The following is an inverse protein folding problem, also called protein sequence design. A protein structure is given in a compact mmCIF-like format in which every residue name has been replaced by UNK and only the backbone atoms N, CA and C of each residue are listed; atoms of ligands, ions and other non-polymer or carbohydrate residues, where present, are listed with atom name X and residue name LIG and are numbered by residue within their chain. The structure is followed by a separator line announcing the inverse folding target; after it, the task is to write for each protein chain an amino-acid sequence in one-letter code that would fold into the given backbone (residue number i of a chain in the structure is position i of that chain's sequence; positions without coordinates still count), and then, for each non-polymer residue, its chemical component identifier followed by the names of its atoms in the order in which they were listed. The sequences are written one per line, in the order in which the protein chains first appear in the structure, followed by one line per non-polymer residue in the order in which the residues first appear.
data_IF_662476977002
#
_entry.id   IF_662476977002
#
_cell.length_a   1.000
_cell.length_b   1.000
_cell.length_c   1.000
_cell.angle_alpha   90.00
_cell.angle_beta   90.00
_cell.angle_gamma   90.00
#
_symmetry.space_group_name_H-M   'P 1'
#
loop_
_entity.id
_entity.type
_entity.pdbx_description
1 polymer ?
#
# COMPACT_ATOMS: atom_id res chain seq x y z
N UNK A 1 -17.19 -8.11 -14.66
CA UNK A 1 -16.85 -8.02 -13.00
C UNK A 1 -17.29 -9.45 -12.54
N UNK A 2 -16.01 -10.20 -12.26
CA UNK A 2 -16.49 -11.59 -11.69
C UNK A 2 -15.96 -11.77 -10.20
N UNK A 3 -16.86 -10.94 -9.08
CA UNK A 3 -16.36 -11.11 -8.09
C UNK A 3 -16.12 -12.80 -7.44
N UNK A 4 -14.66 -13.35 -7.56
CA UNK A 4 -14.60 -14.09 -6.95
C UNK A 4 -14.67 -14.20 -5.47
N UNK A 5 -15.24 -14.45 -4.94
CA UNK A 5 -15.63 -14.46 -3.17
C UNK A 5 -14.86 -15.80 -2.57
N UNK A 6 -13.83 -15.30 -2.77
CA UNK A 6 -12.45 -16.93 -2.39
C UNK A 6 -12.76 -16.66 -0.80
N UNK A 7 -13.13 -17.95 -0.61
CA UNK A 7 -13.47 -18.35 0.91
C UNK A 7 -12.70 -19.39 0.95
N UNK A 8 -11.19 -18.60 0.93
CA UNK A 8 -9.36 -19.14 1.21
C UNK A 8 -8.44 -18.36 1.38
N UNK A 9 -7.04 -18.53 2.26
CA UNK A 9 -6.55 -17.36 2.78
C UNK A 9 -5.99 -16.90 1.45
N UNK A 10 -5.98 -14.90 1.32
CA UNK A 10 -5.67 -14.42 0.56
C UNK A 10 -4.15 -14.81 0.36
N UNK A 11 -3.16 -14.40 -0.41
CA UNK A 11 -2.01 -14.77 -0.92
C UNK A 11 -1.30 -13.25 -0.39
N UNK A 12 -0.33 -13.69 0.29
CA UNK A 12 0.56 -12.19 1.49
C UNK A 12 1.25 -11.93 0.16
N UNK A 13 1.25 -10.47 -0.22
CA UNK A 13 2.04 -9.35 -0.93
C UNK A 13 3.64 -9.22 -1.07
N UNK A 14 4.48 -10.87 -1.09
CA UNK A 14 5.51 -10.96 -1.46
C UNK A 14 5.63 -10.54 -2.55
N UNK A 15 7.01 -9.01 -2.23
CA UNK A 15 7.51 -8.71 -4.30
C UNK A 15 6.23 -7.59 -4.82
N UNK A 16 5.41 -7.03 -3.96
CA UNK A 16 4.37 -6.59 -4.72
C UNK A 16 4.70 -4.91 -4.38
N UNK A 17 5.20 -4.13 -5.45
CA UNK A 17 5.41 -2.61 -5.38
C UNK A 17 4.37 -1.74 -5.29
N UNK A 18 3.32 -2.08 -5.91
CA UNK A 18 2.35 -1.04 -5.96
C UNK A 18 1.28 -1.36 -5.44
N UNK A 19 0.05 -0.46 -4.89
CA UNK A 19 -1.15 -0.79 -4.25
C UNK A 19 -2.30 -1.26 -5.54
N UNK A 20 -2.21 -0.70 -7.03
CA UNK A 20 -3.43 -1.34 -7.90
C UNK A 20 -2.45 -2.48 -8.10
N UNK A 21 -1.30 -3.39 -8.00
CA UNK A 21 -0.96 -4.56 -8.21
C UNK A 21 -2.10 -5.80 -7.03
N UNK A 22 -1.67 -4.98 -5.72
CA UNK A 22 -1.92 -5.76 -4.83
C UNK A 22 -3.59 -5.53 -4.58
N UNK A 23 -4.51 -4.61 -5.15
CA UNK A 23 -6.02 -4.85 -5.57
C UNK A 23 -5.72 -5.60 -6.51
N UNK A 24 -5.53 -5.57 -7.69
CA UNK A 24 -5.83 -6.38 -8.88
C UNK A 24 -5.67 -7.87 -8.83
N UNK A 25 -4.44 -8.69 -7.51
CA UNK A 25 -4.50 -9.70 -6.88
C UNK A 25 -4.95 -10.21 -6.23
N UNK A 26 -6.14 -9.47 -5.34
CA UNK A 26 -6.67 -9.70 -4.44
C UNK A 26 -5.88 -10.03 -3.12
N UNK A 27 -4.54 -9.62 -3.21
CA UNK A 27 -3.46 -9.90 -2.09
C UNK A 27 -4.10 -9.04 -0.66
N UNK A 28 -3.75 -9.83 0.51
CA UNK A 28 -3.26 -8.95 1.74
C UNK A 28 -3.27 -7.73 1.85
N UNK A 29 -3.74 -6.58 2.62
CA UNK A 29 -2.81 -5.04 2.32
C UNK A 29 -3.23 -4.63 3.16
N UNK A 30 -2.10 -4.40 4.76
CA UNK A 30 -2.16 -3.54 5.51
C UNK A 30 -2.18 -2.08 4.94
N UNK A 31 -3.81 -1.82 5.69
CA UNK A 31 -4.23 -0.31 5.37
C UNK A 31 -3.39 0.93 6.57
N UNK A 32 -2.55 1.65 5.36
CA UNK A 32 -1.81 2.66 6.00
C UNK A 32 -2.17 4.13 5.78
N UNK A 33 -3.71 3.98 5.28
CA UNK A 33 -4.14 5.40 4.75
C UNK A 33 -4.51 6.86 6.12
N UNK A 34 -4.39 5.70 7.41
CA UNK A 34 -4.54 6.90 8.33
C UNK A 34 -3.24 7.32 9.04
N UNK A 35 -2.59 6.68 8.93
CA UNK A 35 -1.01 7.23 8.93
C UNK A 35 -0.86 8.10 7.96
N UNK A 36 -0.74 7.66 6.65
CA UNK A 36 -0.58 8.74 5.72
C UNK A 36 -1.23 9.94 5.87
N UNK A 37 -2.38 9.77 6.13
CA UNK A 37 -3.24 11.09 6.52
C UNK A 37 -2.70 11.95 7.69
N UNK A 38 -2.48 11.59 8.44
CA UNK A 38 -1.58 12.06 10.00
C UNK A 38 -0.30 12.66 9.29
N UNK A 39 0.49 11.84 8.48
CA UNK A 39 1.73 12.66 8.19
C UNK A 39 0.95 13.71 6.87
N UNK A 40 0.43 13.57 6.33
CA UNK A 40 -0.24 14.97 5.71
C UNK A 40 -0.63 15.91 6.18
N UNK A 41 -1.26 15.74 7.37
CA UNK A 41 -1.94 16.78 8.15
C UNK A 41 -0.48 17.48 8.93
N UNK A 42 0.67 17.00 9.43
CA UNK A 42 1.35 17.14 10.75
C UNK A 42 2.49 17.72 9.89
N UNK A 43 3.30 16.96 8.88
CA UNK A 43 4.63 17.46 8.68
C UNK A 43 4.20 18.17 6.93
N UNK A 44 5.80 18.75 7.11
CA UNK A 44 6.06 19.61 6.02
C UNK A 44 6.95 18.46 4.78
N UNK A 45 7.68 17.82 5.45
CA UNK A 45 8.83 16.96 4.65
C UNK A 45 9.29 15.43 5.53
N UNK A 46 8.92 14.44 5.20
CA UNK A 46 9.23 13.28 5.67
C UNK A 46 10.48 12.42 5.00
N UNK A 47 11.78 12.61 5.81
CA UNK A 47 12.76 11.17 5.58
C UNK A 47 12.16 9.87 5.64
N UNK A 48 12.23 8.86 3.95
CA UNK A 48 12.04 7.68 4.61
C UNK A 48 13.38 7.20 4.14
N UNK A 49 13.54 6.77 5.38
CA UNK A 49 14.91 6.29 5.62
C UNK A 49 15.84 5.16 5.36
N UNK A 50 15.79 4.40 3.58
CA UNK A 50 16.37 3.58 3.15
C UNK A 50 16.72 2.30 4.25
N UNK A 51 15.81 2.23 4.36
CA UNK A 51 16.30 0.17 4.61
C UNK A 51 15.65 -0.54 4.21
N UNK A 52 16.20 -1.71 3.37
CA UNK A 52 15.58 -2.79 2.33
C UNK A 52 14.42 -3.44 2.67
N UNK A 53 13.65 -3.43 1.73
CA UNK A 53 12.48 -4.14 1.74
C UNK A 53 11.35 -3.59 2.74
N UNK A 54 11.72 -2.35 3.28
CA UNK A 54 10.43 -1.49 4.21
C UNK A 54 9.23 -1.27 3.86
N UNK A 55 8.78 -1.33 2.63
CA UNK A 55 7.66 -1.00 1.99
C UNK A 55 7.27 0.70 1.42
N UNK A 56 8.80 1.33 1.16
CA UNK A 56 8.55 2.81 0.69
C UNK A 56 8.18 2.52 -0.39
N UNK A 57 8.56 2.09 -1.69
CA UNK A 57 7.35 1.90 -2.57
C UNK A 57 6.34 1.58 -2.65
N UNK A 58 6.01 0.69 -2.04
CA UNK A 58 4.23 0.77 -1.70
C UNK A 58 3.94 1.98 -0.85
N UNK A 59 4.43 2.62 0.27
CA UNK A 59 3.70 3.61 0.13
C UNK A 59 3.63 4.95 -0.55
N UNK A 60 5.01 5.15 -1.30
CA UNK A 60 4.50 6.15 -2.17
C UNK A 60 3.67 5.62 -3.14
N UNK A 61 3.47 5.03 -4.16
CA UNK A 61 2.40 4.47 -4.73
C UNK A 61 0.93 4.56 -3.75
N UNK A 62 0.86 4.13 -2.80
CA UNK A 62 -0.25 4.16 -1.89
C UNK A 62 -0.63 5.68 -2.45
N UNK A 63 0.20 6.86 -2.07
CA UNK A 63 0.58 8.64 -1.69
C UNK A 63 0.01 8.72 -2.95
N UNK A 64 0.38 8.26 -4.66
CA UNK A 64 0.34 8.58 -5.63
C UNK A 64 -1.45 8.14 -5.86
N UNK A 65 -2.10 7.24 -5.80
CA UNK A 65 -3.32 6.69 -5.88
C UNK A 65 -4.32 7.45 -5.28
N UNK A 66 -3.80 7.87 -4.14
CA UNK A 66 -4.46 8.81 -2.99
C UNK A 66 -4.51 10.24 -3.94
N UNK A 67 -4.37 10.87 -4.37
CA UNK A 67 -3.67 12.31 -5.31
C UNK A 67 -3.85 12.34 -6.19
N UNK A 68 -3.76 11.43 -7.39
CA UNK A 68 -3.84 11.07 -8.88
C UNK A 68 -4.71 10.22 -9.08
#
# INVERSE_FOLDING_TARGET
MNAKTQTGRRPLPIGYQSLANLRNEGCYYVDKTPLIRQMIRQGRFYFLSRPRRFGKSLLVSTLKELFE
#
